data_IF_580627603910
#
_entry.id   IF_580627603910
#
_cell.length_a   1.000
_cell.length_b   1.000
_cell.length_c   1.000
_cell.angle_alpha   90.00
_cell.angle_beta   90.00
_cell.angle_gamma   90.00
#
_symmetry.space_group_name_H-M   'P 1'
#
loop_
_entity.id
_entity.type
_entity.pdbx_description
1 polymer ?
#
# COMPACT_ATOMS: atom_id res chain seq x y z
N UNK A 1 3.38 15.42 -2.03
CA UNK A 1 4.83 14.37 -1.73
C UNK A 1 5.59 14.46 -3.10
N UNK A 2 6.54 15.11 -3.25
CA UNK A 2 7.32 15.66 -4.20
C UNK A 2 8.02 14.39 -5.04
N UNK A 3 8.36 13.45 -4.38
CA UNK A 3 9.34 12.30 -5.13
C UNK A 3 7.97 11.61 -6.14
N UNK A 4 6.90 11.32 -5.96
CA UNK A 4 5.95 10.89 -6.31
C UNK A 4 5.76 11.41 -7.28
N UNK A 5 5.77 12.49 -7.37
CA UNK A 5 4.79 13.50 -8.70
C UNK A 5 6.14 13.78 -9.57
N UNK A 6 7.32 13.87 -9.26
CA UNK A 6 8.37 13.99 -10.08
C UNK A 6 8.69 12.42 -10.92
N UNK A 7 8.53 11.65 -10.06
CA UNK A 7 8.71 10.12 -10.73
C UNK A 7 7.36 9.31 -11.82
N UNK A 8 6.03 9.61 -11.36
CA UNK A 8 4.80 10.15 -11.80
C UNK A 8 5.23 10.34 -13.43
N UNK A 9 5.67 11.91 -13.00
CA UNK A 9 5.84 12.88 -14.48
C UNK A 9 6.75 12.45 -15.60
N UNK A 10 7.98 11.50 -15.06
CA UNK A 10 8.67 11.02 -16.32
C UNK A 10 8.87 10.08 -16.76
N UNK A 11 7.43 9.19 -16.01
CA UNK A 11 7.20 8.01 -16.61
C UNK A 11 5.98 7.41 -17.22
N UNK A 12 5.36 8.50 -17.56
CA UNK A 12 3.97 8.24 -18.24
C UNK A 12 4.70 7.96 -20.09
N UNK A 13 4.08 6.69 -20.38
CA UNK A 13 3.75 6.45 -21.43
C UNK A 13 2.35 6.48 -22.23
N UNK A 14 2.79 7.01 -23.30
CA UNK A 14 1.68 7.61 -24.16
C UNK A 14 1.19 5.79 -25.33
N UNK A 15 0.33 5.00 -24.59
CA UNK A 15 -0.66 4.07 -25.38
C UNK A 15 -1.88 4.37 -26.18
N UNK A 16 -1.47 3.81 -27.63
CA UNK A 16 -2.74 4.15 -28.26
C UNK A 16 -3.71 2.59 -27.91
N UNK A 17 -5.14 2.80 -28.05
CA UNK A 17 -5.54 1.57 -28.11
C UNK A 17 -6.70 2.28 -29.36
N UNK A 18 -7.21 1.00 -30.13
CA UNK A 18 -8.03 0.94 -31.43
C UNK A 18 -8.90 1.93 -31.57
N UNK A 19 -10.01 2.11 -30.38
CA UNK A 19 -10.95 2.94 -30.98
C UNK A 19 -10.76 3.87 -29.68
N UNK A 20 -10.36 4.33 -28.81
CA UNK A 20 -10.26 5.06 -27.63
C UNK A 20 -9.47 6.27 -27.89
N UNK A 21 -8.52 6.29 -28.54
CA UNK A 21 -7.54 6.96 -29.01
C UNK A 21 -6.05 6.86 -27.81
N UNK A 22 -5.38 8.43 -27.43
CA UNK A 22 -4.17 8.10 -26.85
C UNK A 22 -4.21 8.15 -25.55
N UNK A 23 -4.04 7.55 -24.75
CA UNK A 23 -4.15 7.29 -23.54
C UNK A 23 -2.87 7.47 -22.27
N UNK A 24 -2.93 8.12 -21.77
CA UNK A 24 -1.16 8.15 -21.03
C UNK A 24 -1.15 7.51 -19.74
N UNK A 25 -0.04 6.14 -19.90
CA UNK A 25 -0.31 4.99 -18.77
C UNK A 25 1.13 4.77 -18.46
N UNK A 26 1.09 4.90 -16.60
CA UNK A 26 2.42 4.59 -16.27
C UNK A 26 3.12 3.32 -16.96
N UNK A 27 4.45 3.63 -16.67
CA UNK A 27 5.60 2.50 -17.09
C UNK A 27 5.25 1.16 -16.10
N UNK A 28 5.28 0.40 -16.01
CA UNK A 28 5.21 -0.86 -15.63
C UNK A 28 6.11 -0.84 -14.59
N UNK A 29 7.58 -0.41 -14.36
CA UNK A 29 8.06 -0.27 -13.16
C UNK A 29 7.33 0.13 -12.17
N UNK A 30 7.39 1.46 -12.70
CA UNK A 30 6.43 2.43 -11.89
C UNK A 30 5.14 2.68 -10.97
N UNK A 31 4.32 1.77 -11.83
CA UNK A 31 2.81 1.26 -11.83
C UNK A 31 2.83 0.38 -10.74
N UNK A 32 3.80 -0.56 -11.01
CA UNK A 32 4.01 -1.56 -9.59
C UNK A 32 4.04 -0.91 -8.22
N UNK A 33 5.22 0.15 -8.29
CA UNK A 33 5.83 0.57 -6.99
C UNK A 33 4.33 1.85 -6.65
N UNK A 34 4.26 2.47 -7.53
CA UNK A 34 2.72 2.73 -6.94
C UNK A 34 1.39 2.27 -6.15
N UNK A 35 0.89 1.37 -7.13
CA UNK A 35 0.08 0.56 -6.42
C UNK A 35 0.24 -0.19 -5.48
N UNK A 36 1.33 -0.79 -5.12
CA UNK A 36 2.09 -1.15 -3.77
C UNK A 36 2.11 -0.59 -3.03
N UNK A 37 2.64 0.85 -3.14
CA UNK A 37 2.66 1.99 -2.06
C UNK A 37 0.96 2.58 -1.49
N UNK A 38 -0.09 2.57 -2.55
CA UNK A 38 -1.25 2.91 -1.96
C UNK A 38 -1.80 1.61 -1.53
N UNK A 39 -1.51 0.08 -1.94
CA UNK A 39 -2.01 -0.79 -1.24
C UNK A 39 -1.68 -0.86 0.58
N UNK A 40 -0.41 -0.50 0.60
CA UNK A 40 0.61 -0.63 1.65
C UNK A 40 -0.38 0.58 2.88
N UNK A 41 -0.30 1.66 1.99
CA UNK A 41 -1.10 2.74 2.92
C UNK A 41 -2.70 2.06 3.55
N UNK A 42 -3.24 1.77 2.85
CA UNK A 42 -4.31 1.27 3.32
C UNK A 42 -4.49 -0.02 4.17
N UNK A 43 -3.53 -1.02 3.62
CA UNK A 43 -3.11 -1.83 4.87
C UNK A 43 -3.20 -1.66 6.56
N UNK A 44 -2.30 -0.60 6.39
CA UNK A 44 -2.16 0.35 7.51
C UNK A 44 -3.07 0.94 8.29
N UNK A 45 -3.62 1.86 7.22
CA UNK A 45 -4.63 2.92 7.70
C UNK A 45 -6.21 2.32 7.91
N UNK A 46 -6.59 1.46 6.75
CA UNK A 46 -7.69 0.93 7.18
C UNK A 46 -8.40 -0.45 7.44
N UNK A 47 -7.02 -1.64 6.22
CA UNK A 47 -7.10 -2.70 6.17
C UNK A 47 -7.50 -2.36 4.33
N UNK A 48 -7.00 -4.33 3.93
CA UNK A 48 -6.94 -4.30 2.84
C UNK A 48 -8.14 -5.80 2.35
N UNK A 49 -8.29 -6.11 1.24
CA UNK A 49 -8.97 -7.49 1.33
C UNK A 49 -8.54 -8.12 0.11
N UNK A 50 -8.55 -9.74 0.18
CA UNK A 50 -7.70 -10.22 -0.94
C UNK A 50 -7.28 -9.83 -1.93
N UNK A 51 -8.56 -9.03 -3.09
CA UNK A 51 -8.48 -8.60 -4.03
C UNK A 51 -7.54 -7.73 -3.99
N UNK A 52 -7.07 -7.23 -3.05
CA UNK A 52 -5.94 -5.93 -3.68
C UNK A 52 -4.55 -7.04 -4.01
N UNK A 53 -4.58 -8.12 -3.02
CA UNK A 53 -3.06 -9.02 -3.31
C UNK A 53 -3.36 -9.66 -4.80
N UNK A 54 -5.00 -10.11 -5.16
CA UNK A 54 -5.08 -10.42 -6.53
C UNK A 54 -4.47 -9.51 -7.63
N UNK A 55 -4.74 -8.42 -7.61
CA UNK A 55 -4.64 -7.37 -8.21
C UNK A 55 -2.94 -7.08 -8.28
N UNK A 56 -2.85 -7.00 -7.38
CA UNK A 56 -1.05 -6.95 -7.26
C UNK A 56 -0.61 -8.40 -8.01
N UNK A 57 -0.78 -10.03 -7.90
CA UNK A 57 -0.08 -10.61 -8.35
C UNK A 57 -0.28 -10.46 -9.93
N UNK A 58 -1.73 -10.26 -10.11
CA UNK A 58 -1.96 -10.17 -11.74
C UNK A 58 -1.11 -9.67 -12.62
N UNK A 59 -0.95 -8.44 -11.85
CA UNK A 59 0.58 -6.96 -12.61
C UNK A 59 1.27 -7.22 -12.14
N UNK A 60 2.15 -8.05 -11.35
CA UNK A 60 3.17 -8.72 -11.33
C UNK A 60 3.36 -9.90 -12.55
N UNK A 61 2.95 -10.94 -12.94
CA UNK A 61 2.31 -12.12 -13.57
C UNK A 61 2.77 -11.01 -14.96
N UNK A 62 1.67 -10.05 -15.13
CA UNK A 62 1.60 -9.40 -16.56
C UNK A 62 3.05 -8.82 -16.81
N UNK A 63 3.31 -7.98 -16.15
CA UNK A 63 4.89 -7.26 -16.68
C UNK A 63 5.97 -7.78 -16.37
N UNK A 64 6.02 -9.08 -15.61
CA UNK A 64 7.55 -9.59 -15.44
C UNK A 64 8.73 -9.42 -15.85
N UNK A 65 8.47 -9.41 -17.48
CA UNK A 65 9.30 -9.33 -18.35
C UNK A 65 9.96 -8.06 -18.75
N UNK A 66 8.71 -6.78 -18.38
CA UNK A 66 9.27 -5.62 -18.47
C UNK A 66 9.20 -4.97 -17.04
N UNK A 67 9.81 -5.16 -15.81
CA UNK A 67 10.26 -4.83 -14.61
C UNK A 67 11.33 -4.66 -14.90
N UNK A 68 12.10 -3.59 -14.67
CA UNK A 68 12.90 -2.94 -14.36
C UNK A 68 13.35 -3.27 -12.92
N UNK A 69 13.94 -4.42 -12.25
CA UNK A 69 14.37 -4.49 -11.08
C UNK A 69 15.09 -3.75 -9.96
N UNK A 70 16.14 -2.99 -10.73
CA UNK A 70 17.01 -2.27 -10.16
C UNK A 70 16.36 -0.77 -10.17
N UNK A 71 15.65 -0.35 -10.78
CA UNK A 71 14.74 1.01 -10.61
C UNK A 71 13.62 0.53 -9.78
N UNK A 72 13.10 -0.48 -9.99
CA UNK A 72 11.69 -1.06 -8.72
C UNK A 72 12.62 -0.91 -7.61
N UNK A 73 14.04 -1.88 -6.88
CA UNK A 73 14.55 -1.38 -5.78
C UNK A 73 14.66 -0.16 -5.22
N UNK A 74 15.24 0.74 -6.11
CA UNK A 74 15.56 1.86 -5.68
C UNK A 74 14.26 2.79 -5.42
N UNK A 75 13.12 3.30 -6.09
CA UNK A 75 11.72 3.42 -5.74
C UNK A 75 11.46 2.60 -4.22
N UNK A 76 11.72 1.57 -4.40
CA UNK A 76 10.55 0.72 -3.02
C UNK A 76 11.66 1.46 -1.79
N UNK A 77 12.84 1.43 -2.10
CA UNK A 77 14.03 1.57 -1.00
C UNK A 77 13.75 3.31 -0.60
N UNK A 78 14.08 4.18 -1.39
CA UNK A 78 13.49 5.44 -1.32
C UNK A 78 12.50 6.05 -0.49
N UNK A 79 11.34 5.33 -1.35
CA UNK A 79 10.20 5.11 -0.52
C UNK A 79 9.98 4.74 0.96
N UNK A 80 10.98 3.89 1.30
CA UNK A 80 10.81 2.97 2.41
C UNK A 80 10.00 1.84 2.99
N UNK A 81 9.65 1.36 1.61
CA UNK A 81 8.77 0.63 1.77
C UNK A 81 9.29 -1.17 1.32
N UNK A 82 10.51 -1.39 0.43
CA UNK A 82 11.57 -2.37 -0.07
C UNK A 82 11.09 -3.32 0.89
N UNK A 83 11.07 -3.39 2.29
CA UNK A 83 10.76 -4.62 3.41
C UNK A 83 9.79 -5.09 3.61
N UNK A 84 8.76 -4.29 3.22
CA UNK A 84 7.18 -4.06 3.16
C UNK A 84 6.77 -5.37 1.77
N UNK A 85 7.44 -4.54 0.53
CA UNK A 85 7.35 -5.18 -0.79
C UNK A 85 7.81 -6.90 -0.58
N UNK A 86 8.78 -6.82 0.21
CA UNK A 86 9.60 -8.55 0.08
C UNK A 86 8.35 -9.51 0.95
N UNK A 87 7.86 -8.84 1.70
CA UNK A 87 6.68 -9.17 2.87
C UNK A 87 5.73 -9.44 1.93
N UNK A 88 5.25 -8.93 1.39
CA UNK A 88 4.03 -8.87 0.59
C UNK A 88 3.93 -10.25 -0.07
N UNK A 89 5.28 -10.04 -1.10
CA UNK A 89 6.18 -11.11 -1.96
C UNK A 89 5.85 -12.43 -1.49
N UNK A 90 6.33 -12.23 -0.22
CA UNK A 90 5.98 -13.68 0.26
C UNK A 90 4.37 -14.23 0.64
N UNK A 91 3.50 -13.32 0.86
CA UNK A 91 2.28 -13.53 1.14
C UNK A 91 1.47 -13.72 -0.42
N UNK A 92 1.92 -12.84 -1.74
CA UNK A 92 1.54 -13.59 -3.17
C UNK A 92 2.05 -14.82 -3.63
N UNK A 93 2.94 -14.93 -3.00
CA UNK A 93 3.63 -16.57 -3.91
C UNK A 93 2.56 -18.04 -2.78
N UNK A 94 2.98 -17.73 -1.32
CA UNK A 94 2.36 -18.60 -0.68
C UNK A 94 0.88 -18.96 -0.34
N UNK A 95 0.36 -17.99 -0.68
CA UNK A 95 -1.17 -17.49 -0.28
C UNK A 95 -2.22 -17.06 -1.32
N UNK A 96 -1.67 -16.18 -2.85
CA UNK A 96 -2.37 -16.19 -3.67
C UNK A 96 -1.95 -16.95 -5.25
N UNK A 97 -0.61 -17.35 -4.68
CA UNK A 97 -0.28 -18.43 -6.13
C UNK A 97 0.39 -17.69 -7.41
N UNK A 98 1.07 -16.71 -7.21
CA UNK A 98 2.03 -16.18 -7.88
C UNK A 98 3.09 -16.80 -8.19
N UNK A 99 3.88 -17.44 -9.32
CA UNK A 99 4.90 -17.87 -9.49
C UNK A 99 5.55 -17.71 -9.04
N UNK A 100 6.84 -17.94 -8.12
CA UNK A 100 8.21 -17.57 -7.79
C UNK A 100 9.38 -16.97 -8.21
N UNK A 101 9.50 -17.24 -9.72
CA UNK A 101 10.33 -16.77 -10.28
C UNK A 101 9.87 -15.73 -11.10
N UNK A 102 8.23 -15.26 -10.93
CA UNK A 102 7.62 -14.38 -11.77
C UNK A 102 7.32 -12.84 -10.55
N UNK A 103 8.18 -13.43 -9.49
CA UNK A 103 8.59 -12.08 -8.10
C UNK A 103 9.73 -11.07 -8.37
N UNK A 104 10.41 -10.46 -8.68
CA UNK A 104 11.26 -10.02 -8.93
C UNK A 104 12.82 -9.66 -7.69
N UNK A 105 12.52 -10.35 -6.56
CA UNK A 105 13.21 -10.48 -5.67
C UNK A 105 13.78 -11.51 -4.94
N UNK A 106 14.94 -11.82 -3.99
CA UNK A 106 14.78 -12.84 -3.07
C UNK A 106 13.97 -12.17 -1.91
N UNK A 107 13.08 -13.86 -1.38
CA UNK A 107 12.74 -13.59 -0.20
C UNK A 107 13.08 -14.32 1.15
N UNK A 108 13.99 -13.53 1.97
CA UNK A 108 14.58 -14.07 2.82
C UNK A 108 13.85 -14.75 3.95
N UNK A 109 14.25 -15.96 5.01
CA UNK A 109 13.19 -16.26 5.49
C UNK A 109 13.05 -15.40 6.67
N UNK A 110 13.62 -14.47 7.22
CA UNK A 110 12.94 -13.92 8.29
C UNK A 110 11.71 -13.33 7.89
N UNK A 111 11.27 -13.13 7.11
CA UNK A 111 10.13 -12.65 6.30
C UNK A 111 9.23 -13.31 6.74
N UNK A 112 8.99 -15.14 7.20
CA UNK A 112 8.00 -15.57 7.38
C UNK A 112 6.89 -15.60 8.37
N UNK A 113 7.60 -15.35 9.66
CA UNK A 113 6.77 -14.46 10.45
C UNK A 113 6.03 -13.95 10.23
N UNK A 114 6.35 -12.77 9.53
CA UNK A 114 5.97 -11.33 9.21
C UNK A 114 4.42 -11.59 8.01
N UNK A 115 5.56 -12.63 7.10
CA UNK A 115 3.68 -13.67 5.68
C UNK A 115 2.24 -13.44 6.49
N UNK A 116 2.60 -14.31 7.79
CA UNK A 116 1.54 -14.76 8.75
C UNK A 116 0.90 -13.98 9.41
N UNK A 117 1.58 -12.53 9.27
CA UNK A 117 1.44 -11.74 10.53
C UNK A 117 0.01 -10.83 9.53
N UNK A 118 0.97 -10.40 8.07
CA UNK A 118 -0.32 -10.05 7.04
C UNK A 118 -1.28 -10.89 6.71
N UNK A 119 -0.65 -12.26 6.12
CA UNK A 119 -2.63 -13.05 5.84
C UNK A 119 -3.71 -12.87 6.90
N UNK A 120 -3.47 -13.17 8.07
CA UNK A 120 -3.87 -12.97 9.46
C UNK A 120 -4.76 -12.08 9.50
N UNK A 121 -3.70 -10.28 9.34
CA UNK A 121 -4.65 -8.94 9.47
C UNK A 121 -5.65 -8.88 8.50
N UNK A 122 -5.36 -8.98 6.89
CA UNK A 122 -6.49 -9.02 5.69
C UNK A 122 -7.58 -10.56 5.99
N UNK A 123 -7.12 -11.30 6.88
CA UNK A 123 -8.47 -12.29 6.48
C UNK A 123 -9.18 -12.01 7.61
N UNK A 124 -8.76 -11.23 8.60
CA UNK A 124 -9.38 -11.03 9.75
C UNK A 124 -10.12 -9.57 9.99
N UNK A 125 -9.36 -8.74 9.25
CA UNK A 125 -9.54 -7.11 8.96
C UNK A 125 -10.84 -6.86 8.42
N UNK A 126 -10.95 -7.75 7.44
CA UNK A 126 -11.78 -7.80 6.30
C UNK A 126 -11.35 -6.18 4.92
N UNK A 127 -12.79 -5.85 4.23
CA UNK A 127 -12.46 -4.74 3.44
C UNK A 127 -12.35 -3.49 4.15
N UNK A 128 -11.45 -2.76 3.96
CA UNK A 128 -11.75 -1.28 4.79
C UNK A 128 -11.37 -1.72 6.41
N UNK A 129 -11.04 -3.11 6.89
CA UNK A 129 -11.24 -2.94 8.62
C UNK A 129 -12.76 -3.13 9.21
N UNK A 130 -13.90 -3.17 8.37
CA UNK A 130 -15.05 -3.16 8.66
C UNK A 130 -15.34 -3.82 9.94
N UNK A 131 -14.64 -5.20 9.79
CA UNK A 131 -14.83 -6.48 10.98
C UNK A 131 -14.34 -6.54 12.28
N UNK A 132 -13.05 -5.27 12.43
CA UNK A 132 -12.18 -4.88 13.26
C UNK A 132 -12.70 -3.79 13.75
N UNK A 133 -13.82 -3.05 13.60
CA UNK A 133 -14.42 -1.65 14.61
C UNK A 133 -15.47 -1.42 15.12
N UNK A 134 -15.55 -1.70 15.95
CA UNK A 134 -16.90 -1.28 16.79
C UNK A 134 -17.79 -0.75 16.43
N UNK A 135 -17.24 0.60 15.71
CA UNK A 135 -18.33 1.79 15.48
C UNK A 135 -18.32 1.78 14.32
N UNK A 136 -19.88 1.93 13.55
CA UNK A 136 -19.59 1.73 12.15
C UNK A 136 -20.02 3.27 11.69
N UNK A 137 -20.93 4.03 12.76
CA UNK A 137 -21.01 5.34 12.63
C UNK A 137 -19.91 6.54 12.37
N UNK A 138 -20.06 7.81 11.53
CA UNK A 138 -19.20 9.12 11.81
C UNK A 138 -19.44 9.52 12.86
N UNK A 139 -18.10 10.08 13.62
CA UNK A 139 -18.22 11.08 14.59
C UNK A 139 -16.53 10.75 15.40
N UNK A 140 -16.69 11.70 16.89
CA UNK A 140 -15.88 11.48 17.06
C UNK A 140 -14.95 10.35 17.68
N UNK A 141 -15.80 9.77 18.42
CA UNK A 141 -15.11 8.19 18.89
C UNK A 141 -14.89 7.29 17.73
N UNK A 142 -15.51 7.15 16.35
CA UNK A 142 -14.72 6.60 15.10
C UNK A 142 -13.39 7.02 14.90
N UNK A 143 -13.15 8.43 14.65
CA UNK A 143 -12.00 9.32 14.43
C UNK A 143 -11.00 8.87 15.77
N UNK A 144 -11.53 8.49 16.74
CA UNK A 144 -10.56 8.25 17.88
C UNK A 144 -9.93 6.49 17.84
N UNK A 145 -11.11 5.56 17.33
CA UNK A 145 -11.17 4.38 17.03
C UNK A 145 -9.89 4.57 16.00
N UNK A 146 -10.03 4.83 14.64
CA UNK A 146 -9.08 5.09 13.75
C UNK A 146 -7.60 5.50 14.32
N UNK A 147 -7.26 6.55 14.86
CA UNK A 147 -6.32 6.63 15.08
C UNK A 147 -5.41 5.76 16.14
N UNK A 148 -6.26 4.84 17.02
CA UNK A 148 -6.08 4.03 17.50
C UNK A 148 -5.17 2.37 16.61
N UNK A 149 -6.35 2.65 15.01
CA UNK A 149 -5.68 1.14 14.89
C UNK A 149 -4.31 1.71 13.44
N UNK A 150 -4.25 2.92 13.15
CA UNK A 150 -2.66 2.81 12.85
C UNK A 150 -1.97 2.91 13.42
N UNK A 151 -2.30 3.73 14.77
CA UNK A 151 -1.13 3.62 15.41
C UNK A 151 -0.49 2.24 16.08
N UNK A 152 -1.53 1.38 16.62
CA UNK A 152 -1.48 -0.04 16.76
C UNK A 152 -0.61 -0.69 15.52
N UNK A 153 -1.53 -0.30 14.29
CA UNK A 153 -0.87 -1.27 13.13
C UNK A 153 0.89 -0.88 12.65
N UNK A 154 1.04 0.83 13.10
CA UNK A 154 2.30 1.31 12.31
C UNK A 154 2.99 0.13 13.62
N UNK A 155 2.77 0.23 14.70
CA UNK A 155 4.08 -0.18 15.77
C UNK A 155 3.77 -1.69 15.83
N UNK A 156 3.03 -2.22 15.14
CA UNK A 156 2.97 -3.95 14.49
C UNK A 156 3.69 -4.51 13.23
N UNK A 157 3.95 -3.15 12.34
CA UNK A 157 4.17 -3.40 11.33
C UNK A 157 5.90 -2.46 11.04
N UNK A 158 6.06 -1.85 12.23
CA UNK A 158 6.91 -1.03 11.73
C UNK A 158 8.67 -1.17 11.24
N UNK A 159 8.54 -2.61 11.71
CA UNK A 159 9.68 -3.00 10.69
C UNK A 159 10.31 -3.42 9.12
N UNK A 160 8.97 -3.27 9.10
CA UNK A 160 8.31 -3.13 7.41
C UNK A 160 9.05 -1.66 6.70
N UNK A 161 8.37 -1.04 7.24
CA UNK A 161 8.68 0.10 6.84
C UNK A 161 8.88 1.55 7.97
N UNK A 162 10.08 1.42 8.49
CA UNK A 162 10.11 2.02 9.71
C UNK A 162 9.84 4.09 9.39
N UNK A 163 10.47 4.36 8.22
CA UNK A 163 10.52 5.40 7.91
C UNK A 163 9.12 6.20 7.75
N UNK A 164 8.39 5.82 6.93
CA UNK A 164 6.91 5.54 6.33
C UNK A 164 5.84 5.66 7.90
N UNK A 165 6.38 4.31 9.05
CA UNK A 165 5.41 4.48 9.76
C UNK A 165 5.40 6.07 10.89
N UNK A 166 6.77 6.49 10.70
CA UNK A 166 7.45 7.70 11.78
C UNK A 166 6.73 8.91 10.70
N UNK A 167 6.08 9.17 9.99
CA UNK A 167 5.92 9.68 8.63
C UNK A 167 4.24 10.00 8.60
N UNK A 168 3.91 8.75 8.66
CA UNK A 168 2.33 8.43 8.61
C UNK A 168 1.58 9.13 10.03
N UNK A 169 2.07 8.75 10.82
CA UNK A 169 1.29 9.10 12.27
C UNK A 169 0.95 10.55 12.50
N UNK A 170 2.17 11.32 12.41
CA UNK A 170 1.80 12.46 12.71
C UNK A 170 1.30 13.47 11.45
N UNK A 171 1.37 12.81 10.71
CA UNK A 171 0.36 13.42 8.84
C UNK A 171 -1.30 12.96 9.30
N UNK A 172 -1.24 11.79 9.73
CA UNK A 172 -2.97 11.53 10.08
C UNK A 172 -3.39 12.11 10.40
N UNK A 173 -2.72 12.69 12.19
CA UNK A 173 -3.37 13.53 13.11
C UNK A 173 -3.36 14.85 12.86
N UNK A 174 -2.36 15.49 11.27
CA UNK A 174 -2.41 16.80 10.89
C UNK A 174 -4.15 17.10 10.07
N UNK A 175 -4.15 15.93 9.04
CA UNK A 175 -4.99 15.66 8.78
C UNK A 175 -6.41 15.63 9.09
N UNK A 176 -6.54 15.06 10.38
CA UNK A 176 -7.99 14.95 10.85
C UNK A 176 -8.36 16.12 11.79
N UNK A 177 -6.79 16.87 12.35
CA UNK A 177 -7.15 17.91 12.99
C UNK A 177 -7.54 18.69 12.26
N UNK A 178 -7.09 18.78 10.80
CA UNK A 178 -7.88 19.95 9.54
C UNK A 178 -8.96 19.63 9.77
N UNK A 179 -9.48 18.41 9.58
CA UNK A 179 -10.89 18.69 9.03
C UNK A 179 -11.98 18.65 10.22
N UNK A 180 -11.25 18.21 11.28
CA UNK A 180 -11.75 18.61 12.23
C UNK A 180 -12.65 20.80 12.38
N UNK A 181 -11.13 21.02 12.50
CA UNK A 181 -11.34 22.74 12.11
C UNK A 181 -11.95 23.65 11.04
N UNK A 182 -12.19 22.65 9.78
CA UNK A 182 -13.13 23.53 8.86
C UNK A 182 -14.40 22.59 9.11
N UNK A 183 -15.12 22.01 10.18
CA UNK A 183 -16.26 21.11 10.36
C UNK A 183 -16.74 22.15 10.84
N UNK A 184 -15.30 22.43 12.22
CA UNK A 184 -16.36 23.33 13.40
C UNK A 184 -16.38 24.85 12.45
N UNK A 185 -15.79 25.43 11.73
CA UNK A 185 -15.33 26.86 10.88
C UNK A 185 -16.88 26.64 9.90
N UNK A 186 -17.45 25.98 9.89
CA UNK A 186 -18.26 25.07 8.92
C UNK A 186 -19.86 25.85 9.82
N UNK A 187 -20.02 25.15 10.89
CA UNK A 187 -20.92 25.20 12.18
C UNK A 187 -21.44 26.43 12.85
N UNK A 188 -20.34 27.29 12.54
CA UNK A 188 -20.18 28.53 13.15
C UNK A 188 -19.85 30.08 12.76
#
# INVERSE_FOLDING_TARGET
NNYWQKELNKSLEMKTFANSGHIRILEPTINIAYVFAHLFFHFIKGGIGLRHLCDLAVMLHHYKNDIDKERLESILTGTGIFNAFIAFGSVLIDYIGLPRNEFPFDIPNKYKKKERQIIKHILTGGNFGRKSRRTKTVGFKYKIETALYILRNSIKYFSLAPWEMTMLFPWSIKENIKIYWNEWMEEH
#
